data_IF_072764373242
#
_entry.id   IF_072764373242
#
_cell.length_a   1.000
_cell.length_b   1.000
_cell.length_c   1.000
_cell.angle_alpha   90.00
_cell.angle_beta   90.00
_cell.angle_gamma   90.00
#
_symmetry.space_group_name_H-M   'P 1'
#
loop_
_entity.id
_entity.type
_entity.pdbx_description
1 polymer ?
#
# COMPACT_ATOMS: atom_id res chain seq x y z
N UNK A 1 1.63 -0.41 31.84
CA UNK A 1 1.89 -1.51 30.45
C UNK A 1 0.37 -1.99 30.54
N UNK A 2 0.18 -2.15 29.05
CA UNK A 2 -1.28 -2.54 28.63
C UNK A 2 -0.97 -3.71 27.68
N UNK A 3 -1.41 -4.99 28.01
CA UNK A 3 -1.12 -6.35 26.86
C UNK A 3 -2.81 -6.31 26.35
N UNK A 4 -2.10 -6.68 25.01
CA UNK A 4 -3.89 -6.65 23.91
C UNK A 4 -3.35 -8.05 23.23
N UNK A 5 -2.94 -9.47 23.88
CA UNK A 5 -2.51 -10.65 23.42
C UNK A 5 -3.96 -11.66 23.35
N UNK A 6 -3.12 -12.74 23.40
CA UNK A 6 -4.00 -13.67 23.03
C UNK A 6 -5.50 -14.10 22.10
N UNK A 7 -5.48 -12.94 21.33
CA UNK A 7 -6.81 -12.59 20.80
C UNK A 7 -6.58 -13.28 18.81
N UNK A 8 -7.47 -14.70 19.62
CA UNK A 8 -8.08 -15.75 18.63
C UNK A 8 -8.71 -15.47 17.32
N UNK A 9 -9.07 -16.03 16.20
CA UNK A 9 -10.58 -15.47 15.72
C UNK A 9 -11.10 -14.91 16.27
N UNK A 10 -12.19 -13.75 16.49
CA UNK A 10 -11.60 -12.77 14.89
C UNK A 10 -11.19 -11.17 15.48
N UNK A 11 -10.04 -11.11 15.46
CA UNK A 11 -9.06 -10.35 15.87
C UNK A 11 -9.08 -9.15 15.00
N UNK A 12 -9.15 -8.82 13.60
CA UNK A 12 -9.50 -7.75 12.61
C UNK A 12 -10.91 -7.60 12.89
N UNK A 13 -11.67 -8.08 13.39
CA UNK A 13 -13.14 -7.65 13.38
C UNK A 13 -13.48 -6.82 14.82
N UNK A 14 -13.06 -7.50 15.58
CA UNK A 14 -12.90 -6.95 17.23
C UNK A 14 -12.19 -6.00 17.59
N UNK A 15 -10.85 -5.27 16.74
CA UNK A 15 -9.92 -4.50 16.95
C UNK A 15 -10.53 -3.24 17.09
N UNK A 16 -11.53 -2.99 16.39
CA UNK A 16 -12.23 -1.54 16.78
C UNK A 16 -12.76 -1.34 18.57
N UNK A 17 -13.35 -2.99 18.85
CA UNK A 17 -14.19 -2.50 20.47
C UNK A 17 -13.36 -2.76 21.23
N UNK A 18 -11.97 -3.49 20.85
CA UNK A 18 -10.74 -3.73 21.80
C UNK A 18 -10.16 -2.79 21.79
N UNK A 19 -10.63 -1.76 20.82
CA UNK A 19 -9.84 -0.09 20.75
C UNK A 19 -10.85 0.76 22.06
N UNK A 20 -11.38 0.48 22.05
CA UNK A 20 -12.70 1.47 22.81
C UNK A 20 -12.28 0.82 24.51
N UNK A 21 -12.12 -0.60 24.01
CA UNK A 21 -11.83 -0.76 25.75
C UNK A 21 -10.72 -0.53 26.42
N UNK A 22 -9.58 -0.93 25.26
CA UNK A 22 -8.15 0.19 26.18
C UNK A 22 -7.97 1.53 26.21
N UNK A 23 -9.20 1.92 25.81
CA UNK A 23 -9.03 3.45 25.92
C UNK A 23 -9.75 3.88 26.85
N UNK A 24 -10.99 2.51 27.31
CA UNK A 24 -11.27 3.29 28.98
C UNK A 24 -10.75 2.66 29.80
N UNK A 25 -9.53 1.86 29.66
CA UNK A 25 -8.70 1.58 30.67
C UNK A 25 -7.58 2.76 31.05
N UNK A 26 -7.19 2.86 29.92
CA UNK A 26 -6.30 4.08 30.32
C UNK A 26 -6.61 5.38 30.68
N UNK A 27 -8.26 5.69 30.31
CA UNK A 27 -8.76 6.73 31.24
C UNK A 27 -8.87 6.63 32.61
N UNK A 28 -9.19 5.73 32.92
CA UNK A 28 -9.06 5.52 34.62
C UNK A 28 -7.55 5.66 34.96
N UNK A 29 -6.78 4.83 34.23
CA UNK A 29 -5.65 4.88 35.29
C UNK A 29 -4.79 6.07 34.71
N UNK A 30 -4.89 7.18 34.16
CA UNK A 30 -4.15 7.88 33.90
C UNK A 30 -5.01 9.21 34.41
N UNK A 31 -6.07 9.12 34.42
CA UNK A 31 -6.96 10.18 34.72
C UNK A 31 -7.21 11.32 33.68
N UNK A 32 -7.59 10.55 32.41
CA UNK A 32 -7.58 11.40 30.67
C UNK A 32 -8.76 12.39 30.93
N UNK A 33 -8.79 13.23 30.38
CA UNK A 33 -9.85 13.97 30.13
C UNK A 33 -10.10 13.60 28.57
N UNK A 34 -11.57 13.70 28.14
CA UNK A 34 -12.08 13.90 26.32
C UNK A 34 -11.69 15.22 25.80
N UNK A 35 -10.27 15.08 24.62
CA UNK A 35 -10.39 15.99 23.91
C UNK A 35 -11.71 16.36 22.80
N UNK A 36 -11.87 17.76 23.46
CA UNK A 36 -13.05 18.27 22.52
C UNK A 36 -13.03 18.90 20.92
N UNK A 37 -11.60 19.24 20.85
CA UNK A 37 -10.64 19.14 19.72
C UNK A 37 -10.32 17.82 18.97
N UNK A 38 -10.69 16.97 18.79
CA UNK A 38 -9.79 15.70 18.22
C UNK A 38 -10.70 15.69 16.70
N UNK A 39 -9.26 15.40 16.25
CA UNK A 39 -9.71 15.27 14.68
C UNK A 39 -9.79 13.93 14.02
N UNK A 40 -10.95 13.32 14.12
CA UNK A 40 -11.61 11.94 13.73
C UNK A 40 -11.60 11.76 12.62
N UNK A 41 -11.01 12.46 12.24
CA UNK A 41 -11.44 11.97 10.09
C UNK A 41 -9.11 11.84 9.77
N UNK A 42 -8.77 10.89 8.72
CA UNK A 42 -7.97 11.21 8.19
C UNK A 42 -8.37 10.99 6.65
N UNK A 43 -7.41 11.64 5.77
CA UNK A 43 -7.61 11.49 4.34
C UNK A 43 -7.07 10.62 3.86
N UNK A 44 -8.28 9.65 3.35
CA UNK A 44 -8.21 8.58 2.43
C UNK A 44 -7.22 8.32 1.42
N UNK A 45 -6.72 7.11 0.82
CA UNK A 45 -6.40 6.88 -0.44
C UNK A 45 -6.96 7.33 -1.24
N UNK A 46 -6.99 7.87 -2.44
CA UNK A 46 -7.77 8.29 -3.64
C UNK A 46 -8.02 6.87 -4.53
N UNK A 47 -9.27 6.67 -4.55
CA UNK A 47 -9.33 4.99 -5.50
C UNK A 47 -10.26 5.62 -6.93
N UNK A 48 -9.23 6.26 -8.00
CA UNK A 48 -9.58 6.15 -9.35
C UNK A 48 -11.09 5.85 -9.95
N UNK A 49 -11.16 4.24 -9.20
CA UNK A 49 -12.25 3.35 -9.55
C UNK A 49 -13.93 4.48 -9.12
N UNK A 50 -13.68 5.31 -8.27
CA UNK A 50 -14.53 5.84 -7.61
C UNK A 50 -14.94 7.54 -8.03
N UNK A 51 -14.06 7.50 -9.18
CA UNK A 51 -14.33 9.14 -9.93
C UNK A 51 -15.31 9.11 -10.91
N UNK A 52 -15.86 10.40 -10.99
CA UNK A 52 -16.94 10.04 -12.66
C UNK A 52 -15.64 10.36 -13.67
N UNK A 53 -16.31 10.48 -14.77
CA UNK A 53 -15.21 10.66 -16.18
C UNK A 53 -14.44 11.71 -15.65
N UNK A 54 -15.05 12.75 -15.49
CA UNK A 54 -14.66 14.29 -15.87
C UNK A 54 -13.19 14.12 -14.92
N UNK A 55 -13.67 13.76 -13.45
CA UNK A 55 -12.71 14.13 -12.70
C UNK A 55 -11.52 13.18 -12.73
N UNK A 56 -11.56 12.22 -13.19
CA UNK A 56 -10.59 11.20 -13.96
C UNK A 56 -9.75 11.70 -14.79
N UNK A 57 -10.63 12.64 -15.82
CA UNK A 57 -9.81 13.17 -16.84
C UNK A 57 -8.78 14.10 -17.06
N UNK A 58 -9.53 14.97 -15.72
CA UNK A 58 -8.50 16.01 -14.58
C UNK A 58 -7.56 15.65 -14.11
N UNK A 59 -7.57 14.10 -13.45
CA UNK A 59 -6.26 13.81 -12.59
C UNK A 59 -5.73 13.33 -13.68
N UNK A 60 -6.21 12.83 -14.44
CA UNK A 60 -4.56 12.51 -15.60
C UNK A 60 -3.85 13.61 -16.29
N UNK A 61 -5.01 14.52 -16.62
CA UNK A 61 -4.54 16.10 -17.01
C UNK A 61 -3.04 16.56 -15.96
N UNK A 62 -3.35 16.40 -14.89
CA UNK A 62 -2.56 16.84 -13.85
C UNK A 62 -1.64 15.75 -13.48
N UNK A 63 -1.73 14.74 -13.62
CA UNK A 63 -1.02 13.32 -12.84
C UNK A 63 -0.91 12.34 -13.99
N UNK A 64 0.05 12.36 -15.34
CA UNK A 64 -0.39 11.82 -16.38
C UNK A 64 -0.18 10.16 -15.79
N UNK A 65 0.54 9.55 -15.17
CA UNK A 65 0.64 8.48 -14.57
C UNK A 65 -0.68 7.92 -14.11
N UNK A 66 -1.49 8.24 -13.82
CA UNK A 66 -2.84 7.92 -13.91
C UNK A 66 -3.30 7.39 -14.80
N UNK A 67 -3.15 7.89 -16.02
CA UNK A 67 -3.52 7.56 -17.40
C UNK A 67 -3.05 6.05 -17.62
N UNK A 68 -1.95 5.42 -17.09
CA UNK A 68 -1.09 4.34 -17.72
C UNK A 68 -1.29 3.21 -16.50
N UNK A 69 -2.31 2.38 -17.61
CA UNK A 69 -2.49 0.77 -16.59
C UNK A 69 -1.41 -0.04 -16.62
N UNK A 70 -1.20 -0.22 -15.49
CA UNK A 70 -0.01 -1.04 -14.95
C UNK A 70 -0.15 -2.75 -14.31
N UNK A 71 -1.62 -3.00 -13.72
CA UNK A 71 -2.46 -4.09 -13.66
C UNK A 71 -3.84 -4.23 -14.33
N UNK A 72 -4.01 -4.72 -15.01
CA UNK A 72 -5.12 -4.77 -16.46
C UNK A 72 -6.43 -5.73 -15.69
N UNK A 73 -5.93 -6.69 -14.59
CA UNK A 73 -6.86 -7.16 -14.00
C UNK A 73 -7.40 -6.27 -13.18
N UNK A 74 -7.07 -5.40 -12.46
CA UNK A 74 -7.47 -5.14 -11.11
C UNK A 74 -7.54 -3.60 -11.83
N UNK A 75 -7.10 -3.06 -12.70
CA UNK A 75 -7.19 -1.65 -13.18
C UNK A 75 -6.37 -0.47 -12.60
N UNK A 76 -5.52 -0.91 -12.32
CA UNK A 76 -4.63 -0.27 -11.29
C UNK A 76 -3.54 -0.07 -12.11
N UNK A 77 -3.53 1.30 -11.79
CA UNK A 77 -2.52 2.59 -12.48
C UNK A 77 -0.82 3.01 -12.16
N UNK A 78 0.24 3.18 -12.82
CA UNK A 78 1.46 3.72 -12.70
C UNK A 78 0.85 4.64 -11.35
N UNK A 79 0.23 5.63 -11.59
CA UNK A 79 -0.11 6.88 -10.36
C UNK A 79 -0.07 6.20 -9.18
N UNK A 80 -1.08 5.26 -9.10
CA UNK A 80 -1.54 4.24 -7.39
C UNK A 80 -0.61 3.76 -6.86
N UNK A 81 0.40 3.14 -8.59
CA UNK A 81 1.68 2.39 -7.64
C UNK A 81 2.37 3.51 -6.92
N UNK A 82 3.47 4.68 -7.78
CA UNK A 82 3.90 5.36 -7.24
C UNK A 82 3.73 6.59 -6.07
N UNK A 83 2.22 6.44 -5.68
CA UNK A 83 1.32 7.20 -4.73
C UNK A 83 1.61 6.00 -3.52
N UNK A 84 1.78 4.51 -3.67
CA UNK A 84 1.58 3.20 -2.44
C UNK A 84 3.18 3.13 -2.13
N UNK A 85 3.80 3.85 -2.88
CA UNK A 85 5.68 3.85 -3.00
C UNK A 85 6.05 4.69 -1.74
N UNK A 86 5.37 6.64 -2.14
CA UNK A 86 5.89 7.11 -1.97
C UNK A 86 5.53 8.01 -1.03
N UNK A 87 4.21 7.23 -0.40
CA UNK A 87 3.07 7.89 0.67
C UNK A 87 4.20 7.24 2.06
N UNK A 88 3.57 7.61 3.30
CA UNK A 88 4.37 7.53 4.59
C UNK A 88 3.87 5.98 4.64
N UNK A 89 5.70 5.53 5.21
CA UNK A 89 5.29 3.90 5.10
C UNK A 89 5.15 3.41 4.12
N UNK A 90 5.66 3.69 2.74
CA UNK A 90 5.71 3.40 1.78
C UNK A 90 5.80 1.80 1.30
N UNK A 91 5.51 1.54 0.00
CA UNK A 91 6.10 0.04 -0.11
C UNK A 91 7.57 0.06 -0.83
N UNK A 92 8.35 -1.04 -0.07
CA UNK A 92 9.64 -1.34 -0.46
C UNK A 92 10.23 -2.79 -1.03
N UNK A 93 8.34 -3.64 -1.38
CA UNK A 93 8.61 -4.55 -2.32
C UNK A 93 7.64 -5.18 -2.90
N UNK A 94 7.62 -5.75 -3.43
CA UNK A 94 6.20 -6.15 -4.84
C UNK A 94 5.46 -6.44 -3.94
N UNK A 95 5.07 -7.30 -2.88
CA UNK A 95 3.97 -7.57 -1.73
C UNK A 95 3.69 -6.83 -0.99
N UNK A 96 4.61 -5.30 -1.02
CA UNK A 96 4.64 -4.05 -0.27
C UNK A 96 3.42 -3.30 -1.72
N UNK A 97 3.44 -2.80 -2.49
CA UNK A 97 2.42 -2.67 -3.50
C UNK A 97 0.89 -3.49 -3.27
N UNK A 98 1.23 -4.73 -3.74
CA UNK A 98 0.52 -5.56 -3.67
C UNK A 98 -0.63 -5.28 -2.92
N UNK A 99 -0.26 -5.26 -1.90
CA UNK A 99 -1.31 -5.00 -0.15
C UNK A 99 -1.71 -3.93 -0.18
N UNK A 100 -0.95 -2.56 -1.27
CA UNK A 100 -1.91 -0.86 -0.85
C UNK A 100 -2.32 -0.86 -2.03
N UNK A 101 -2.03 -1.26 -3.54
CA UNK A 101 -3.18 -1.52 -4.86
C UNK A 101 -3.78 -2.23 -5.06
N UNK A 102 -3.34 -3.57 -4.67
CA UNK A 102 -4.23 -5.00 -5.44
C UNK A 102 -3.02 -5.33 -6.55
N UNK A 103 -2.64 -4.21 -7.69
CA UNK A 103 -1.38 -5.03 -8.42
C UNK A 103 -1.12 -6.13 -8.45
N UNK A 104 -1.37 -7.58 -9.35
CA UNK A 104 -0.68 -8.47 -9.29
C UNK A 104 -2.32 -9.71 -8.21
N UNK A 105 -3.05 -8.86 -7.72
CA UNK A 105 -3.88 -9.98 -7.37
C UNK A 105 -5.44 -10.35 -8.08
N UNK A 106 -4.95 -9.89 -8.90
CA UNK A 106 -6.51 -10.42 -10.10
C UNK A 106 -6.07 -11.66 -10.84
N UNK A 107 -7.12 -11.93 -12.08
CA UNK A 107 -6.68 -13.37 -12.58
C UNK A 107 -5.19 -14.10 -12.71
N UNK A 108 -4.04 -12.99 -13.38
CA UNK A 108 -3.02 -13.31 -13.71
C UNK A 108 -1.38 -13.61 -13.12
N UNK A 109 -2.35 -13.44 -11.23
CA UNK A 109 -1.70 -13.47 -9.94
C UNK A 109 -0.18 -12.89 -10.76
N UNK A 110 -0.63 -11.80 -11.09
CA UNK A 110 1.46 -10.92 -11.07
C UNK A 110 1.98 -11.40 -12.28
N UNK A 111 1.69 -12.44 -13.16
CA UNK A 111 2.48 -12.80 -14.74
C UNK A 111 2.98 -11.76 -15.42
N UNK A 112 1.86 -10.48 -15.47
CA UNK A 112 2.52 -9.27 -16.46
C UNK A 112 2.92 -8.25 -15.90
N UNK A 113 1.65 -7.97 -14.79
CA UNK A 113 2.38 -6.48 -14.20
C UNK A 113 3.83 -6.66 -13.40
N UNK A 114 4.04 -7.86 -12.92
CA UNK A 114 5.57 -7.57 -11.91
C UNK A 114 6.44 -6.85 -12.36
N UNK A 115 6.78 -7.20 -14.05
CA UNK A 115 8.39 -6.54 -14.40
C UNK A 115 8.13 -4.86 -14.23
N UNK A 116 7.04 -4.64 -14.80
CA UNK A 116 7.04 -2.90 -14.66
C UNK A 116 6.51 -2.16 -13.11
N UNK A 117 6.36 -3.14 -12.24
CA UNK A 117 5.68 -2.57 -11.26
C UNK A 117 7.60 -2.55 -10.17
N UNK A 118 8.06 -3.86 -10.88
CA UNK A 118 9.65 -4.09 -10.18
C UNK A 118 10.74 -2.40 -10.63
N UNK A 119 10.37 -2.13 -12.10
CA UNK A 119 10.73 -1.10 -12.83
C UNK A 119 10.60 0.20 -11.96
N UNK A 120 9.42 0.50 -11.96
CA UNK A 120 8.63 1.77 -11.12
C UNK A 120 8.59 1.87 -9.90
N UNK A 121 8.98 0.29 -9.02
CA UNK A 121 9.41 0.37 -7.45
C UNK A 121 11.05 0.77 -7.33
N UNK A 122 11.75 0.34 -8.22
CA UNK A 122 13.23 0.73 -8.74
C UNK A 122 13.85 2.38 -8.79
N UNK A 123 12.95 2.84 -9.77
CA UNK A 123 12.92 3.89 -9.84
C UNK A 123 12.50 5.04 -8.72
N UNK A 124 11.32 4.61 -8.21
CA UNK A 124 10.97 5.71 -7.20
C UNK A 124 12.12 5.52 -6.06
N UNK A 125 12.20 4.62 -5.46
CA UNK A 125 13.28 4.13 -4.75
C UNK A 125 14.61 4.52 -4.58
N UNK A 126 14.83 4.86 -6.01
CA UNK A 126 16.27 4.99 -6.54
C UNK A 126 17.49 3.49 -6.24
N UNK A 127 16.95 2.79 -6.30
CA UNK A 127 17.50 0.99 -6.30
C UNK A 127 17.73 0.41 -7.70
N UNK A 128 19.05 -0.34 -7.90
CA UNK A 128 18.72 -1.17 -8.32
C UNK A 128 17.84 -2.02 -8.58
N UNK A 129 17.63 -2.76 -9.85
CA UNK A 129 16.40 -4.18 -10.09
C UNK A 129 16.50 -4.94 -9.57
N UNK A 130 18.39 -5.31 -9.21
CA UNK A 130 18.72 -6.73 -8.38
C UNK A 130 18.67 -6.63 -6.57
N UNK A 131 18.24 -5.26 -6.19
CA UNK A 131 17.78 -5.17 -4.76
C UNK A 131 16.10 -4.91 -4.32
N UNK A 132 15.43 -5.33 -5.62
CA UNK A 132 13.94 -5.55 -5.46
C UNK A 132 13.33 -6.90 -4.76
N UNK A 133 12.35 -6.71 -4.18
CA UNK A 133 12.45 -8.27 -3.33
C UNK A 133 11.08 -8.47 -3.61
N UNK A 134 10.41 -9.75 -3.41
CA UNK A 134 8.98 -10.11 -3.61
C UNK A 134 8.65 -9.48 -2.22
N UNK A 135 9.17 -9.92 -0.96
CA UNK A 135 8.45 -9.76 0.51
C UNK A 135 9.56 -9.19 1.08
N UNK A 136 10.36 -8.46 1.15
CA UNK A 136 11.59 -8.08 2.07
C UNK A 136 12.56 -9.16 2.48
N UNK A 137 13.79 -8.57 2.82
CA UNK A 137 14.76 -9.34 3.06
C UNK A 137 15.38 -10.09 2.31
N UNK A 138 15.70 -11.36 2.24
CA UNK A 138 16.70 -12.23 0.92
C UNK A 138 15.40 -12.34 -0.10
N UNK A 139 14.57 -11.92 -0.28
CA UNK A 139 13.58 -12.78 -1.32
C UNK A 139 13.73 -11.89 -2.44
N UNK A 140 14.82 -11.84 -3.16
CA UNK A 140 15.36 -11.35 -4.18
C UNK A 140 14.92 -12.04 -5.41
N UNK A 141 14.08 -10.99 -6.27
CA UNK A 141 13.88 -11.67 -7.58
C UNK A 141 15.12 -11.77 -8.47
N UNK A 142 15.55 -10.84 -8.90
CA UNK A 142 16.52 -10.67 -10.16
C UNK A 142 17.88 -10.86 -9.02
N UNK A 143 18.41 -12.25 -9.85
CA UNK A 143 19.70 -12.33 -9.06
C UNK A 143 20.88 -12.66 -10.01
N UNK A 144 20.94 -12.41 -11.23
CA UNK A 144 21.88 -12.74 -11.94
C UNK A 144 21.16 -12.23 -13.40
N UNK A 145 22.62 -11.25 -14.33
CA UNK A 145 22.08 -11.20 -15.88
C UNK A 145 22.52 -12.59 -16.77
N UNK A 146 21.95 -12.55 -17.55
CA UNK A 146 22.20 -14.05 -18.86
C UNK A 146 23.25 -13.63 -19.26
N UNK A 147 23.79 -14.42 -20.15
CA UNK A 147 25.13 -14.28 -20.65
C UNK A 147 25.28 -13.40 -21.95
N UNK A 148 24.36 -12.76 -22.03
CA UNK A 148 23.62 -11.84 -23.14
C UNK A 148 24.09 -9.93 -22.95
N UNK A 149 25.41 -9.34 -22.13
CA UNK A 149 25.68 -8.73 -21.80
C UNK A 149 25.82 -7.73 -23.31
N UNK A 150 24.91 -7.12 -24.03
CA UNK A 150 25.12 -6.41 -24.85
C UNK A 150 25.85 -5.28 -24.48
#
# INVERSE_FOLDING_TARGET
FIDCAGIESPGLTSAPAIGEMVAQILKEKMNLEEKEDFIATRKGVLDPNTLSKEERMELIKEKPEYGNIICRCEMVTEGEIMDAINRPLGAKSLDGVKRRTRAGMGRCQAGFCSPRTMEILARERHVSMFEITKSGGDSKIVTGTNKDSL
#
